data_IF_457292137787
#
_entry.id   IF_457292137787
#
_cell.length_a   1.000
_cell.length_b   1.000
_cell.length_c   1.000
_cell.angle_alpha   90.00
_cell.angle_beta   90.00
_cell.angle_gamma   90.00
#
_symmetry.space_group_name_H-M   'P 1'
#
loop_
_entity.id
_entity.type
_entity.pdbx_description
1 polymer ?
#
# COMPACT_ATOMS: atom_id res chain seq x y z
N UNK A 1 -22.01 5.26 23.07
CA UNK A 1 -21.46 6.62 22.64
C UNK A 1 -20.49 6.71 21.55
N UNK A 2 -19.11 6.06 21.44
CA UNK A 2 -18.48 5.66 20.38
C UNK A 2 -18.94 5.45 18.77
N UNK A 3 -19.87 4.90 18.75
CA UNK A 3 -20.30 4.47 17.27
C UNK A 3 -21.06 5.62 16.99
N UNK A 4 -22.04 6.10 17.53
CA UNK A 4 -22.67 7.93 17.24
C UNK A 4 -21.64 8.71 16.68
N UNK A 5 -20.53 8.84 17.49
CA UNK A 5 -19.58 10.19 16.71
C UNK A 5 -18.76 9.44 15.70
N UNK A 6 -18.74 8.21 15.26
CA UNK A 6 -18.30 8.02 13.82
C UNK A 6 -19.17 8.31 13.12
N UNK A 7 -20.41 7.92 13.11
CA UNK A 7 -21.82 7.90 12.49
C UNK A 7 -22.24 9.22 12.16
N UNK A 8 -21.99 10.93 13.22
CA UNK A 8 -21.86 11.51 13.50
C UNK A 8 -21.14 12.77 12.42
N UNK A 9 -19.42 12.23 12.39
CA UNK A 9 -18.38 12.58 11.78
C UNK A 9 -18.46 12.51 10.39
N UNK A 10 -19.27 10.93 10.03
CA UNK A 10 -19.24 10.85 8.61
C UNK A 10 -19.95 11.37 8.40
N UNK A 11 -21.29 11.48 8.77
CA UNK A 11 -22.57 12.14 8.28
C UNK A 11 -22.53 14.33 8.44
N UNK A 12 -21.83 14.30 8.96
CA UNK A 12 -21.35 15.80 9.25
C UNK A 12 -20.61 15.93 8.21
N UNK A 13 -19.57 15.73 7.88
CA UNK A 13 -18.48 15.61 6.78
C UNK A 13 -19.03 15.30 5.66
N UNK A 14 -20.06 14.46 5.04
CA UNK A 14 -21.05 14.33 3.81
C UNK A 14 -21.99 15.34 3.76
N UNK A 15 -22.68 15.81 4.91
CA UNK A 15 -23.24 16.93 4.97
C UNK A 15 -22.66 18.38 4.42
N UNK A 16 -20.94 18.43 4.83
CA UNK A 16 -20.43 19.55 4.56
C UNK A 16 -19.93 19.24 2.77
N UNK A 17 -19.43 18.58 2.47
CA UNK A 17 -18.92 17.81 1.17
C UNK A 17 -20.38 18.30 0.07
N UNK A 18 -21.58 18.54 0.76
CA UNK A 18 -22.90 18.77 -0.04
C UNK A 18 -23.18 20.14 0.12
N UNK A 19 -22.64 21.02 0.97
CA UNK A 19 -23.15 22.46 1.18
C UNK A 19 -21.84 23.22 1.33
N UNK A 20 -20.71 22.92 1.37
CA UNK A 20 -19.26 23.89 1.18
C UNK A 20 -19.50 24.41 -0.27
N UNK A 21 -20.23 24.07 -1.42
CA UNK A 21 -19.77 24.90 -2.21
C UNK A 21 -21.04 26.21 -2.55
N UNK A 22 -20.89 27.22 -2.31
CA UNK A 22 -21.39 28.27 -2.86
C UNK A 22 -21.86 28.11 -4.03
N UNK A 23 -23.32 28.91 -4.58
CA UNK A 23 -24.63 28.21 -5.45
C UNK A 23 -24.29 29.04 -6.36
N UNK A 24 -23.42 28.60 -7.61
CA UNK A 24 -23.13 28.50 -9.02
C UNK A 24 -23.29 26.98 -9.67
N UNK A 25 -24.71 26.93 -10.17
CA UNK A 25 -25.03 26.17 -10.94
C UNK A 25 -25.05 24.77 -11.37
N UNK A 26 -25.80 23.78 -11.23
CA UNK A 26 -25.75 22.49 -11.09
C UNK A 26 -25.42 21.38 -11.99
N UNK A 27 -24.03 21.39 -12.93
CA UNK A 27 -23.68 20.47 -13.66
C UNK A 27 -23.86 18.62 -13.79
N UNK A 28 -24.23 18.14 -14.78
CA UNK A 28 -24.23 16.82 -14.61
C UNK A 28 -23.81 15.46 -14.09
N UNK A 29 -22.35 16.09 -13.89
CA UNK A 29 -21.60 15.28 -12.60
C UNK A 29 -21.90 14.96 -11.36
N UNK A 30 -22.65 15.75 -10.90
CA UNK A 30 -22.76 15.84 -9.07
C UNK A 30 -23.62 14.95 -8.73
N UNK A 31 -24.55 14.67 -9.69
CA UNK A 31 -25.61 13.24 -9.09
C UNK A 31 -24.84 12.09 -9.21
N UNK A 32 -23.87 12.10 -10.27
CA UNK A 32 -23.48 10.92 -10.10
C UNK A 32 -22.12 10.05 -9.09
N UNK A 33 -21.44 11.64 -8.38
CA UNK A 33 -20.71 10.94 -7.69
C UNK A 33 -21.61 10.79 -6.30
N UNK A 34 -22.57 11.81 -6.02
CA UNK A 34 -23.47 11.80 -4.91
C UNK A 34 -24.44 10.22 -4.74
N UNK A 35 -24.79 9.43 -5.89
CA UNK A 35 -25.47 8.20 -6.35
C UNK A 35 -24.41 7.01 -5.95
N UNK A 36 -22.98 7.30 -6.41
CA UNK A 36 -21.84 6.30 -5.95
C UNK A 36 -21.79 6.48 -4.53
N UNK A 37 -21.32 7.08 -3.91
CA UNK A 37 -21.04 7.79 -2.44
C UNK A 37 -22.34 6.63 -1.83
N UNK A 38 -23.52 6.86 -2.55
CA UNK A 38 -24.84 6.01 -1.37
C UNK A 38 -25.11 5.03 -2.33
N UNK A 39 -24.41 4.25 -2.90
CA UNK A 39 -24.17 2.68 -3.72
C UNK A 39 -23.08 2.07 -3.00
N UNK A 40 -21.98 3.12 -2.04
CA UNK A 40 -20.78 2.16 -1.50
C UNK A 40 -21.41 2.30 0.03
N UNK A 41 -22.09 3.06 0.12
CA UNK A 41 -22.49 3.16 1.87
C UNK A 41 -23.68 1.96 2.11
N UNK A 42 -24.66 2.03 1.14
CA UNK A 42 -25.16 0.64 0.75
C UNK A 42 -24.61 -0.98 0.96
N UNK A 43 -23.97 -1.08 0.38
CA UNK A 43 -22.84 -2.10 0.12
C UNK A 43 -21.98 -2.04 0.96
N UNK A 44 -21.30 -1.37 1.66
CA UNK A 44 -20.52 -1.83 2.77
C UNK A 44 -20.95 -1.72 4.25
N UNK A 45 -22.17 -1.50 4.17
CA UNK A 45 -23.02 -2.59 5.24
C UNK A 45 -23.46 -4.02 5.34
N UNK A 46 -23.59 -4.48 4.03
CA UNK A 46 -24.06 -5.68 3.88
C UNK A 46 -22.85 -6.40 3.80
N UNK A 47 -23.11 -7.71 5.00
CA UNK A 47 -22.06 -9.18 5.47
C UNK A 47 -21.49 -9.54 4.27
N UNK A 48 -21.85 -9.79 3.10
CA UNK A 48 -21.61 -10.48 1.69
C UNK A 48 -20.94 -9.16 0.58
N UNK A 49 -20.73 -8.08 1.14
CA UNK A 49 -19.76 -6.68 0.05
C UNK A 49 -18.27 -7.55 0.74
N UNK A 50 -18.58 -7.77 2.42
CA UNK A 50 -17.37 -7.93 2.86
C UNK A 50 -16.59 -9.22 2.98
N UNK A 51 -17.61 -10.17 2.92
CA UNK A 51 -17.05 -11.46 3.17
C UNK A 51 -17.23 -11.65 1.11
N UNK A 52 -17.52 -11.71 0.33
CA UNK A 52 -17.65 -12.27 -0.70
C UNK A 52 -17.10 -11.12 -1.80
N UNK A 53 -17.25 -10.03 -1.56
CA UNK A 53 -17.09 -9.13 -3.06
C UNK A 53 -15.52 -8.20 -2.83
N UNK A 54 -15.34 -7.55 -1.59
CA UNK A 54 -14.20 -6.82 -1.58
C UNK A 54 -12.71 -7.65 -1.19
N UNK A 55 -13.16 -8.72 -1.42
CA UNK A 55 -11.82 -9.94 -1.13
C UNK A 55 -11.55 -9.94 -2.80
N UNK A 56 -12.46 -9.78 -3.76
CA UNK A 56 -12.00 -10.47 -4.98
C UNK A 56 -12.12 -9.57 -5.95
N UNK A 57 -12.26 -8.20 -5.16
CA UNK A 57 -12.66 -6.82 -6.01
C UNK A 57 -12.68 -5.68 -5.10
N UNK A 58 -11.32 -4.44 -5.78
CA UNK A 58 -11.28 -3.17 -5.23
C UNK A 58 -11.67 -2.25 -5.87
N UNK A 59 -12.84 -2.12 -6.31
CA UNK A 59 -13.27 -1.22 -7.89
C UNK A 59 -13.86 0.21 -6.56
N UNK A 60 -14.82 -0.59 -5.82
CA UNK A 60 -15.18 0.54 -4.90
C UNK A 60 -13.95 1.73 -4.37
N UNK A 61 -12.45 0.55 -4.04
CA UNK A 61 -11.47 1.51 -3.18
C UNK A 61 -11.08 2.90 -4.22
N UNK A 62 -10.96 2.22 -5.50
CA UNK A 62 -10.28 2.62 -6.45
C UNK A 62 -10.90 3.78 -7.04
N UNK A 63 -12.22 3.72 -7.15
CA UNK A 63 -13.00 4.63 -7.99
C UNK A 63 -12.90 5.96 -6.54
N UNK A 64 -13.00 5.37 -5.45
CA UNK A 64 -12.84 6.75 -4.37
C UNK A 64 -11.28 7.45 -4.73
N UNK A 65 -10.59 6.55 -4.88
CA UNK A 65 -9.20 7.15 -5.31
C UNK A 65 -8.33 7.89 -6.04
N UNK A 66 -9.28 7.19 -7.39
CA UNK A 66 -9.36 8.28 -8.85
C UNK A 66 -10.02 9.42 -8.62
N UNK A 67 -11.11 9.24 -8.48
CA UNK A 67 -12.24 10.20 -8.06
C UNK A 67 -11.64 11.37 -7.20
N UNK A 68 -10.46 10.79 -6.05
CA UNK A 68 -9.73 12.00 -5.31
C UNK A 68 -8.80 12.37 -5.79
N UNK A 69 -7.90 11.78 -7.11
CA UNK A 69 -6.71 12.54 -7.97
C UNK A 69 -7.33 13.44 -8.85
N UNK A 70 -8.66 12.68 -9.40
CA UNK A 70 -9.48 13.75 -10.44
C UNK A 70 -9.88 14.87 -9.89
N UNK A 71 -10.23 15.12 -9.00
CA UNK A 71 -11.01 16.68 -8.37
C UNK A 71 -9.88 16.90 -7.22
N UNK A 72 -8.63 16.36 -7.21
CA UNK A 72 -7.50 16.97 -6.22
C UNK A 72 -7.95 17.13 -5.14
N UNK A 73 -8.89 16.19 -4.19
CA UNK A 73 -9.21 16.31 -2.89
C UNK A 73 -7.83 15.75 -2.16
N UNK A 74 -7.81 16.34 -0.92
CA UNK A 74 -7.16 16.76 0.54
C UNK A 74 -6.35 15.36 0.75
N UNK A 75 -5.07 15.15 1.32
CA UNK A 75 -5.08 13.92 1.63
C UNK A 75 -5.55 13.11 2.88
N UNK A 76 -6.48 13.75 3.37
CA UNK A 76 -7.63 13.56 4.44
C UNK A 76 -8.62 12.26 4.29
N UNK A 77 -8.98 13.17 3.00
CA UNK A 77 -9.82 11.98 1.94
C UNK A 77 -9.26 10.56 1.54
N UNK A 78 -7.89 10.80 0.96
CA UNK A 78 -7.50 9.42 1.04
C UNK A 78 -7.40 8.78 2.56
N UNK A 79 -6.57 9.32 3.07
CA UNK A 79 -6.42 8.73 4.44
C UNK A 79 -8.11 8.03 4.93
N UNK A 80 -9.01 8.76 4.46
CA UNK A 80 -10.44 8.29 4.79
C UNK A 80 -10.85 7.22 4.73
N UNK A 81 -10.48 7.13 3.30
CA UNK A 81 -10.78 5.76 2.05
C UNK A 81 -10.09 4.57 1.77
N UNK A 82 -8.90 4.67 2.43
CA UNK A 82 -7.87 3.61 2.78
C UNK A 82 -8.05 2.95 4.00
N UNK A 83 -8.33 4.24 4.82
CA UNK A 83 -8.64 3.53 6.90
C UNK A 83 -9.94 2.93 6.71
N UNK A 84 -10.82 3.35 5.87
CA UNK A 84 -12.11 2.51 5.94
C UNK A 84 -11.88 1.21 5.14
N UNK A 85 -11.41 1.43 3.93
CA UNK A 85 -11.36 -0.07 2.98
C UNK A 85 -10.61 -0.87 4.02
N UNK A 86 -9.22 -0.52 4.85
CA UNK A 86 -8.51 -0.95 5.60
C UNK A 86 -9.67 -1.91 6.79
N UNK A 87 -10.79 -1.35 7.26
CA UNK A 87 -11.40 -1.72 8.55
C UNK A 87 -11.91 -2.85 8.01
N UNK A 88 -12.90 -2.44 7.04
CA UNK A 88 -13.79 -3.86 6.12
C UNK A 88 -12.98 -4.98 5.67
N UNK A 89 -11.83 -4.63 5.11
CA UNK A 89 -10.68 -5.67 4.85
C UNK A 89 -10.00 -6.67 5.84
N UNK A 90 -9.72 -6.66 7.34
CA UNK A 90 -9.84 -6.79 8.38
C UNK A 90 -11.21 -7.65 9.22
N UNK A 91 -12.67 -7.20 8.32
CA UNK A 91 -13.29 -8.38 8.50
C UNK A 91 -13.16 -9.43 7.47
N UNK A 92 -12.85 -9.32 6.62
CA UNK A 92 -12.35 -10.40 5.34
C UNK A 92 -11.68 -12.01 6.21
N UNK A 93 -11.88 -13.21 5.52
CA UNK A 93 -11.12 -13.87 5.83
C UNK A 93 -10.16 -14.28 4.86
N UNK A 94 -9.87 -13.33 3.50
CA UNK A 94 -9.20 -13.83 2.43
C UNK A 94 -9.28 -12.47 1.71
N UNK A 95 -8.01 -12.71 0.87
CA UNK A 95 -7.93 -11.74 -0.30
C UNK A 95 -7.67 -12.55 -1.68
N UNK A 96 -7.94 -12.47 -2.79
CA UNK A 96 -7.60 -12.69 -4.12
C UNK A 96 -6.44 -12.25 -4.66
N UNK A 97 -5.37 -12.91 -4.75
CA UNK A 97 -4.18 -12.24 -4.53
C UNK A 97 -4.12 -12.06 -6.58
N UNK A 98 -5.00 -12.54 -7.30
CA UNK A 98 -4.70 -11.37 -8.91
C UNK A 98 -5.54 -9.97 -8.27
N UNK A 99 -6.50 -9.72 -7.81
CA UNK A 99 -7.43 -9.03 -7.77
C UNK A 99 -6.53 -7.69 -6.85
N UNK A 100 -5.89 -8.12 -5.61
CA UNK A 100 -5.02 -7.19 -4.81
C UNK A 100 -3.59 -6.73 -5.59
N UNK A 101 -3.30 -7.99 -6.23
CA UNK A 101 -2.27 -7.40 -7.45
C UNK A 101 -2.42 -6.04 -8.73
N UNK A 102 -3.45 -6.42 -8.90
CA UNK A 102 -3.92 -5.17 -10.39
C UNK A 102 -5.01 -4.10 -9.71
N UNK A 103 -4.81 -4.34 -7.96
CA UNK A 103 -4.90 -3.06 -7.01
C UNK A 103 -4.23 -2.18 -6.93
N UNK A 104 -2.44 -3.09 -6.30
CA UNK A 104 -1.35 -2.31 -5.68
C UNK A 104 -0.52 -1.36 -7.29
N UNK A 105 -0.97 -2.46 -8.51
CA UNK A 105 -0.80 -1.64 -10.01
C UNK A 105 -1.04 -0.39 -10.07
N UNK A 106 -1.99 0.11 -10.21
CA UNK A 106 -2.90 1.24 -10.09
C UNK A 106 -2.78 2.15 -8.99
N UNK A 107 -1.88 1.84 -8.01
CA UNK A 107 -1.60 2.70 -6.90
C UNK A 107 -1.24 4.07 -6.97
N UNK A 108 0.13 3.98 -7.64
CA UNK A 108 1.00 5.00 -8.10
C UNK A 108 -0.04 5.85 -9.23
N UNK A 109 -0.71 5.63 -9.87
CA UNK A 109 -1.55 6.49 -10.62
C UNK A 109 -2.65 6.96 -9.76
N UNK A 110 -3.13 6.31 -8.83
CA UNK A 110 -4.31 7.13 -8.11
C UNK A 110 -3.70 7.96 -6.66
N UNK A 111 -2.57 7.66 -6.28
CA UNK A 111 -1.96 8.31 -5.22
C UNK A 111 -0.94 9.75 -5.54
N UNK A 112 -0.82 9.58 -6.51
CA UNK A 112 0.99 10.54 -7.13
C UNK A 112 0.41 12.39 -7.03
N UNK A 113 -0.64 12.54 -6.59
CA UNK A 113 -0.57 13.88 -6.19
C UNK A 113 -0.47 14.30 -4.73
N UNK A 114 -0.95 13.32 -4.27
CA UNK A 114 -0.86 13.38 -2.62
C UNK A 114 0.71 13.47 -2.25
N UNK A 115 1.87 12.56 -3.03
CA UNK A 115 3.04 12.58 -2.15
C UNK A 115 4.15 13.43 -3.48
N UNK A 116 3.61 13.98 -4.32
CA UNK A 116 4.13 15.06 -5.72
C UNK A 116 4.87 15.77 -4.84
N UNK A 117 5.16 16.44 -3.36
CA UNK A 117 5.76 16.85 -2.94
C UNK A 117 7.19 17.02 -2.83
N UNK A 118 7.50 15.86 -2.69
CA UNK A 118 8.77 14.88 -2.93
C UNK A 118 9.83 14.49 -4.10
N UNK A 119 9.34 15.34 -5.27
CA UNK A 119 10.26 14.62 -6.06
C UNK A 119 11.33 15.55 -6.01
N UNK A 120 11.97 15.28 -5.10
CA UNK A 120 13.25 15.88 -5.57
C UNK A 120 13.78 15.09 -6.90
N UNK A 121 14.81 15.25 -7.92
CA UNK A 121 14.91 15.11 -9.22
C UNK A 121 16.04 14.42 -9.03
N UNK A 122 15.98 12.89 -8.45
CA UNK A 122 16.73 12.14 -9.04
C UNK A 122 16.12 10.45 -9.45
N UNK A 123 15.54 10.59 -10.40
CA UNK A 123 14.73 9.38 -11.51
C UNK A 123 16.00 8.17 -11.60
N UNK A 124 17.28 8.36 -11.39
CA UNK A 124 18.17 7.42 -11.90
C UNK A 124 19.20 7.26 -10.94
N UNK A 125 19.38 7.71 -9.97
CA UNK A 125 20.09 7.40 -8.62
C UNK A 125 19.28 5.95 -7.65
N UNK A 126 20.17 4.75 -7.89
CA UNK A 126 19.60 3.47 -7.26
C UNK A 126 19.76 4.06 -5.63
N UNK A 127 18.33 4.18 -4.85
CA UNK A 127 17.92 3.55 -3.50
C UNK A 127 18.78 3.80 -2.36
N UNK A 128 19.70 4.47 -2.54
CA UNK A 128 20.88 4.43 -1.52
C UNK A 128 21.18 5.68 -0.38
N UNK A 129 21.32 6.82 -1.24
CA UNK A 129 21.52 8.11 -0.81
C UNK A 129 20.42 9.06 -0.25
N UNK A 130 18.86 9.29 -0.29
CA UNK A 130 17.97 10.12 0.41
C UNK A 130 17.46 9.07 1.42
N UNK A 131 17.98 8.37 2.47
CA UNK A 131 17.71 7.99 3.80
C UNK A 131 17.29 8.62 4.54
N UNK A 132 16.82 9.75 3.94
CA UNK A 132 16.66 11.28 5.34
C UNK A 132 15.21 10.74 6.06
N UNK A 133 15.22 10.47 7.28
CA UNK A 133 14.27 10.34 8.55
C UNK A 133 13.62 11.45 7.96
N UNK A 134 11.66 11.43 8.74
CA UNK A 134 10.84 12.76 8.87
C UNK A 134 11.32 13.71 9.21
N UNK A 135 12.24 13.51 10.43
CA UNK A 135 12.67 14.35 10.66
C UNK A 135 13.68 15.32 10.23
N UNK A 136 14.96 14.80 9.81
CA UNK A 136 15.38 15.43 8.62
C UNK A 136 15.23 16.01 7.81
N UNK A 137 14.28 15.80 7.13
CA UNK A 137 13.47 16.28 5.81
C UNK A 137 12.83 17.79 6.63
N UNK A 138 11.93 17.29 7.67
CA UNK A 138 12.03 18.72 8.19
C UNK A 138 12.74 19.57 8.91
N UNK A 139 13.83 19.41 9.22
CA UNK A 139 14.92 19.66 9.21
C UNK A 139 15.48 20.68 8.26
N UNK A 140 15.32 20.16 7.39
CA UNK A 140 15.92 20.54 6.18
C UNK A 140 14.93 22.00 5.38
N UNK A 141 13.89 21.24 5.52
CA UNK A 141 12.73 22.45 4.92
C UNK A 141 12.67 23.05 6.14
N UNK A 142 12.41 23.22 7.21
CA UNK A 142 12.11 24.70 8.42
C UNK A 142 13.57 25.34 8.05
N UNK A 143 14.91 24.65 8.31
CA UNK A 143 15.72 25.49 7.63
C UNK A 143 15.95 26.41 6.55
N UNK A 144 15.66 25.84 5.38
CA UNK A 144 15.51 26.35 4.08
C UNK A 144 14.22 27.64 4.13
N UNK A 145 13.59 27.47 4.83
CA UNK A 145 12.02 28.67 5.06
C UNK A 145 12.52 29.68 5.73
N UNK A 146 13.63 29.58 7.10
CA UNK A 146 14.20 30.26 8.13
C UNK A 146 15.55 30.95 6.92
N UNK A 147 16.12 30.22 6.45
CA UNK A 147 16.92 31.13 5.68
C UNK A 147 16.59 31.97 4.61
N UNK A 148 15.60 31.34 3.76
CA UNK A 148 15.58 32.14 2.68
C UNK A 148 14.14 33.40 3.00
N UNK A 149 13.41 33.16 4.30
CA UNK A 149 12.97 34.45 4.91
C UNK A 149 13.72 35.82 5.38
N UNK A 150 14.53 35.36 5.99
CA UNK A 150 16.31 36.05 6.47
C UNK A 150 16.62 36.75 5.45
N UNK A 151 16.74 35.99 4.30
CA UNK A 151 17.53 36.78 3.01
C UNK A 151 16.60 37.37 2.24
N UNK A 152 15.57 37.06 1.91
CA UNK A 152 14.59 37.89 1.10
C UNK A 152 13.83 38.76 1.93
N UNK A 153 13.40 38.83 2.85
CA UNK A 153 12.31 39.63 3.94
C UNK A 153 12.80 40.36 4.87
N UNK A 154 14.09 40.48 5.55
CA UNK A 154 14.69 41.35 6.42
C UNK A 154 14.39 42.60 6.35
N UNK A 155 14.34 42.94 5.41
CA UNK A 155 13.92 44.57 5.50
C UNK A 155 12.80 44.81 6.46
N UNK A 156 11.34 44.06 6.26
CA UNK A 156 10.31 43.70 7.30
C UNK A 156 10.41 43.58 8.78
N UNK A 157 11.80 42.65 8.87
CA UNK A 157 11.99 42.42 9.93
C UNK A 157 12.17 43.47 10.91
N UNK A 158 13.40 44.22 10.46
CA UNK A 158 13.78 45.96 10.82
C UNK A 158 12.23 46.49 11.09
N UNK A 159 11.29 46.58 10.35
CA UNK A 159 10.12 47.71 9.90
C UNK A 159 9.07 47.02 11.00
N UNK A 160 8.95 45.83 10.84
CA UNK A 160 8.09 45.20 11.53
C UNK A 160 8.11 43.91 12.13
N UNK A 161 9.32 43.49 12.88
CA UNK A 161 9.08 42.55 13.62
C UNK A 161 8.25 41.33 14.31
N UNK A 162 6.83 41.58 14.41
CA UNK A 162 5.95 41.05 14.86
C UNK A 162 5.23 40.32 13.31
N UNK A 163 4.96 41.05 12.30
CA UNK A 163 4.44 40.58 11.26
C UNK A 163 4.68 40.07 10.55
N UNK A 164 6.63 40.39 10.58
CA UNK A 164 8.13 39.00 10.22
C UNK A 164 7.79 37.80 10.69
N UNK A 165 7.94 37.77 12.25
CA UNK A 165 7.92 36.56 12.75
C UNK A 165 6.20 35.46 12.75
N UNK A 166 5.59 35.88 12.82
CA UNK A 166 4.55 35.42 12.20
C UNK A 166 4.20 34.69 10.63
N UNK A 167 4.74 35.69 10.13
CA UNK A 167 4.75 35.41 8.37
C UNK A 167 5.52 34.09 8.60
N UNK A 168 6.85 34.36 9.20
CA UNK A 168 7.64 32.98 9.29
C UNK A 168 7.09 31.62 9.99
N UNK A 169 6.46 31.96 11.32
CA UNK A 169 5.58 30.84 12.19
C UNK A 169 4.96 30.51 11.07
N UNK A 170 4.00 31.07 10.12
CA UNK A 170 2.80 30.39 9.90
C UNK A 170 3.67 29.80 8.46
N UNK A 171 4.69 30.04 8.25
CA UNK A 171 5.15 29.03 6.52
C UNK A 171 5.66 27.89 6.90
N UNK A 172 6.62 27.82 8.71
CA UNK A 172 7.02 27.08 9.36
C UNK A 172 5.65 25.50 9.62
N UNK A 173 4.52 26.04 10.05
CA UNK A 173 3.57 25.40 10.61
C UNK A 173 2.70 24.57 9.13
N UNK A 174 2.79 25.59 8.34
CA UNK A 174 2.42 24.90 7.06
C UNK A 174 2.92 23.99 6.46
N UNK A 175 3.97 24.10 6.01
CA UNK A 175 5.08 23.28 5.38
C UNK A 175 5.38 21.85 6.50
N UNK A 176 5.33 22.09 7.89
CA UNK A 176 5.59 20.80 8.93
C UNK A 176 3.92 20.11 9.09
N UNK A 177 2.80 20.57 8.73
CA UNK A 177 1.39 20.40 8.73
C UNK A 177 1.70 18.95 7.24
N UNK A 178 1.89 19.89 6.34
CA UNK A 178 2.16 19.35 4.89
C UNK A 178 2.79 18.16 4.89
N UNK A 179 4.76 17.70 5.78
CA UNK A 179 4.85 16.46 5.93
C UNK A 179 4.30 15.33 6.29
N UNK A 180 3.74 16.24 7.73
CA UNK A 180 2.78 15.17 8.89
C UNK A 180 1.94 14.25 8.12
N UNK A 181 1.08 15.44 7.29
CA UNK A 181 -0.26 14.46 6.62
C UNK A 181 0.29 13.76 6.02
N UNK A 182 1.56 14.02 5.33
CA UNK A 182 1.91 12.94 3.84
C UNK A 182 2.23 11.99 4.72
N UNK A 183 3.17 11.87 5.67
CA UNK A 183 3.72 10.91 6.63
C UNK A 183 2.40 9.49 7.22
N UNK A 184 1.84 10.27 7.65
CA UNK A 184 0.36 9.89 8.08
C UNK A 184 -0.57 9.28 6.93
N UNK A 185 -0.59 9.54 6.01
CA UNK A 185 -1.22 8.29 4.78
C UNK A 185 -0.19 7.82 4.26
N UNK A 186 1.01 7.90 4.34
CA UNK A 186 2.06 6.90 3.99
C UNK A 186 1.97 5.72 4.85
N UNK A 187 1.78 5.92 6.14
CA UNK A 187 1.68 4.80 7.02
C UNK A 187 0.48 4.34 7.39
N UNK A 188 -0.83 4.78 6.46
CA UNK A 188 -1.92 4.14 6.68
C UNK A 188 -2.06 3.61 5.16
N UNK A 189 -1.25 3.63 4.34
CA UNK A 189 -1.03 2.97 2.80
C UNK A 189 -0.23 1.64 2.96
N UNK A 190 0.87 1.58 3.81
CA UNK A 190 1.72 0.40 4.45
C UNK A 190 0.68 -0.20 5.14
N UNK A 191 -0.19 -0.03 6.67
CA UNK A 191 -1.23 -0.66 6.74
C UNK A 191 -1.96 -1.47 5.95
N UNK A 192 -2.61 -0.67 4.99
CA UNK A 192 -3.53 -1.56 3.95
C UNK A 192 -3.03 -2.38 3.16
N UNK A 193 -1.82 -2.04 3.02
CA UNK A 193 -1.08 -3.14 2.28
C UNK A 193 -0.37 -4.41 3.27
N UNK A 194 -0.16 -4.04 4.23
CA UNK A 194 0.06 -5.59 5.39
C UNK A 194 -1.38 -6.42 5.60
N UNK A 195 -2.11 -5.66 5.93
CA UNK A 195 -3.91 -6.15 6.02
C UNK A 195 -3.81 -7.25 4.94
N UNK A 196 -4.01 -6.42 3.83
CA UNK A 196 -4.01 -7.30 2.13
C UNK A 196 -3.12 -8.50 2.11
N UNK A 197 -1.62 -7.91 2.21
CA UNK A 197 -0.35 -8.87 1.71
C UNK A 197 -0.99 -10.23 2.91
N UNK A 198 -1.43 -10.11 4.23
CA UNK A 198 -1.16 -11.32 5.29
C UNK A 198 -2.54 -12.16 4.95
N UNK A 199 -3.63 -11.70 4.35
CA UNK A 199 -4.72 -12.36 3.64
C UNK A 199 -4.89 -13.20 2.52
N UNK A 200 -3.31 -12.78 1.13
CA UNK A 200 -3.83 -13.59 0.10
C UNK A 200 -3.95 -14.93 -0.22
N UNK A 201 -4.80 -15.24 -0.87
CA UNK A 201 -5.12 -16.52 -1.36
C UNK A 201 -4.77 -17.01 -2.51
N UNK A 202 -4.07 -18.00 -3.13
CA UNK A 202 -3.72 -18.38 -4.43
C UNK A 202 -4.95 -19.39 -5.25
N UNK A 203 -4.97 -19.60 -6.06
CA UNK A 203 -6.02 -20.63 -6.89
C UNK A 203 -4.61 -21.89 -6.67
N UNK A 204 -5.10 -23.07 -5.93
CA UNK A 204 -3.99 -24.39 -6.29
C UNK A 204 -3.95 -25.14 -7.65
N UNK A 205 -4.59 -24.49 -8.19
CA UNK A 205 -5.28 -25.41 -9.67
C UNK A 205 -4.77 -24.38 -10.83
N UNK A 206 -4.10 -23.30 -10.69
CA UNK A 206 -3.48 -22.50 -11.74
C UNK A 206 -2.14 -22.18 -11.12
N UNK A 207 -0.94 -23.03 -10.93
CA UNK A 207 -0.24 -23.26 -10.13
C UNK A 207 1.16 -22.23 -10.44
N UNK A 208 1.13 -22.50 -11.49
CA UNK A 208 2.32 -21.62 -12.71
C UNK A 208 1.99 -19.73 -12.13
N UNK A 209 0.65 -19.67 -12.37
CA UNK A 209 0.01 -17.95 -12.26
C UNK A 209 0.62 -17.77 -10.76
N UNK A 210 0.15 -18.35 -9.60
CA UNK A 210 0.63 -18.29 -8.16
C UNK A 210 1.73 -17.64 -7.95
N UNK A 211 2.81 -18.24 -8.84
CA UNK A 211 4.35 -17.67 -8.53
C UNK A 211 4.62 -16.14 -9.65
N UNK A 212 4.04 -16.42 -10.28
CA UNK A 212 4.01 -15.31 -11.29
C UNK A 212 3.41 -13.64 -10.51
N UNK A 213 2.03 -14.43 -9.99
CA UNK A 213 1.45 -13.49 -8.94
C UNK A 213 2.51 -12.66 -7.63
N UNK A 214 3.00 -13.92 -6.80
CA UNK A 214 3.92 -13.32 -5.99
C UNK A 214 5.06 -12.33 -6.95
N UNK A 215 5.74 -12.14 -7.79
CA UNK A 215 6.43 -11.78 -8.76
C UNK A 215 5.70 -10.60 -8.83
N UNK A 216 5.01 -10.71 -9.68
CA UNK A 216 4.12 -9.47 -9.88
C UNK A 216 3.36 -8.41 -8.59
N UNK A 217 3.44 -8.75 -7.49
CA UNK A 217 2.71 -8.19 -6.22
C UNK A 217 4.37 -7.50 -5.98
N UNK A 218 5.11 -8.42 -5.62
CA UNK A 218 6.65 -7.54 -5.34
C UNK A 218 7.07 -6.92 -6.47
N UNK A 219 6.54 -7.01 -7.37
CA UNK A 219 7.32 -5.75 -8.13
C UNK A 219 6.41 -4.44 -7.90
N UNK A 220 5.32 -4.23 -7.82
CA UNK A 220 4.55 -3.27 -7.62
C UNK A 220 4.76 -2.88 -6.34
N UNK A 221 4.99 -3.77 -5.45
CA UNK A 221 5.30 -2.69 -3.79
C UNK A 221 6.86 -2.08 -4.32
N UNK A 222 7.69 -3.09 -4.79
CA UNK A 222 8.87 -2.09 -5.43
C UNK A 222 8.55 -0.87 -6.14
N UNK A 223 7.94 -0.70 -6.95
CA UNK A 223 7.34 0.34 -7.59
C UNK A 223 6.48 1.74 -6.86
N UNK A 224 5.71 1.22 -5.47
CA UNK A 224 5.45 2.46 -4.54
C UNK A 224 6.74 3.16 -4.04
N UNK A 225 8.01 2.08 -4.04
CA UNK A 225 9.25 3.25 -3.27
C UNK A 225 9.57 4.24 -4.49
N UNK A 226 9.65 3.82 -5.77
CA UNK A 226 9.76 4.55 -7.02
C UNK A 226 9.06 5.68 -6.95
N UNK A 227 7.60 5.72 -6.81
CA UNK A 227 6.93 6.55 -6.53
C UNK A 227 6.65 7.82 -5.05
N UNK A 228 8.08 6.99 -4.43
CA UNK A 228 7.70 7.53 -2.85
C UNK A 228 6.65 7.77 -2.31
N UNK A 229 5.70 6.55 -2.54
CA UNK A 229 4.23 6.46 -1.50
C UNK A 229 5.00 5.61 -0.43
N UNK A 230 6.30 4.66 -0.59
CA UNK A 230 6.56 4.16 0.51
C UNK A 230 7.93 4.62 0.06
N UNK A 231 8.71 5.11 1.30
CA UNK A 231 10.18 5.73 1.45
C UNK A 231 11.12 4.72 2.22
N UNK A 232 10.71 4.57 3.23
CA UNK A 232 11.62 3.54 4.33
C UNK A 232 11.42 2.29 3.39
N UNK A 233 13.09 2.08 3.62
CA UNK A 233 13.26 0.38 3.13
C UNK A 233 12.74 -0.74 4.30
N UNK A 234 13.09 -0.12 5.35
CA UNK A 234 12.06 -1.45 6.30
C UNK A 234 10.63 -1.52 6.12
N UNK A 235 10.15 -0.58 6.02
CA UNK A 235 8.26 -1.03 5.55
C UNK A 235 8.44 -1.79 4.44
N UNK A 236 9.45 -1.70 3.46
CA UNK A 236 9.16 -2.18 2.10
C UNK A 236 9.44 -3.84 2.50
N UNK A 237 10.64 -4.06 3.29
CA UNK A 237 11.14 -5.13 3.90
C UNK A 237 10.30 -5.98 4.63
N UNK A 238 9.10 -4.96 5.17
CA UNK A 238 7.99 -5.76 6.61
C UNK A 238 7.07 -6.30 5.55
N UNK A 239 6.70 -5.57 4.40
CA UNK A 239 5.90 -5.88 3.01
C UNK A 239 6.15 -7.30 2.33
N UNK A 240 7.56 -7.23 2.14
CA UNK A 240 8.14 -8.64 1.36
C UNK A 240 8.20 -9.42 2.28
N UNK A 241 8.34 -9.57 3.83
CA UNK A 241 8.28 -10.27 4.53
C UNK A 241 7.07 -11.02 5.09
N UNK A 242 6.10 -9.91 5.18
CA UNK A 242 4.72 -10.32 4.86
C UNK A 242 3.74 -11.31 3.55
N UNK A 243 4.78 -11.13 2.30
CA UNK A 243 4.63 -11.61 1.16
C UNK A 243 5.09 -12.98 1.15
N UNK A 244 6.00 -13.52 1.39
CA UNK A 244 6.93 -14.51 1.68
C UNK A 244 6.05 -15.38 2.77
N UNK A 245 6.23 -14.88 3.97
CA UNK A 245 5.22 -15.70 4.69
C UNK A 245 3.77 -16.01 4.21
N UNK A 246 3.21 -15.60 4.05
CA UNK A 246 1.97 -15.88 2.85
C UNK A 246 1.82 -16.83 2.28
N UNK A 247 3.11 -16.58 1.14
CA UNK A 247 3.03 -17.88 0.27
C UNK A 247 3.61 -19.02 0.51
N UNK A 248 4.45 -19.03 1.31
CA UNK A 248 4.70 -19.98 2.26
C UNK A 248 3.67 -20.58 2.90
N UNK A 249 2.55 -20.02 4.06
CA UNK A 249 1.65 -20.54 4.13
C UNK A 249 0.77 -21.22 2.89
N UNK A 250 0.69 -20.59 2.12
CA UNK A 250 0.05 -21.36 0.68
C UNK A 250 0.61 -22.45 0.16
N UNK A 251 1.89 -22.57 0.31
CA UNK A 251 2.54 -23.95 -0.54
C UNK A 251 2.57 -25.39 1.10
N UNK A 252 3.15 -24.71 1.94
CA UNK A 252 2.38 -25.48 3.22
C UNK A 252 0.89 -26.61 2.93
N UNK A 253 0.30 -25.69 2.97
CA UNK A 253 -1.46 -26.44 2.63
C UNK A 253 -1.63 -26.70 1.20
N UNK A 254 -1.43 -26.47 0.56
CA UNK A 254 -1.39 -27.45 -1.35
C UNK A 254 -0.15 -28.01 -1.99
N UNK A 255 1.37 -28.98 -0.81
CA UNK A 255 2.06 -29.53 -0.97
C UNK A 255 1.50 -30.40 -2.11
N UNK A 256 0.38 -31.23 -1.63
CA UNK A 256 0.13 -32.61 -2.34
C UNK A 256 -0.60 -32.41 -3.46
N UNK A 257 -1.28 -31.22 -3.72
CA UNK A 257 -1.47 -30.84 -5.25
C UNK A 257 -0.58 -30.09 -6.05
N UNK A 258 0.49 -29.32 -5.99
CA UNK A 258 1.86 -29.19 -6.64
C UNK A 258 2.37 -29.91 -7.56
N UNK A 259 2.80 -29.75 -8.47
CA UNK A 259 3.81 -31.20 -9.44
C UNK A 259 5.13 -30.50 -8.91
N UNK A 260 6.13 -31.32 -9.33
CA UNK A 260 7.26 -32.02 -8.79
C UNK A 260 8.09 -30.52 -9.79
N UNK A 261 7.67 -30.34 -10.79
CA UNK A 261 7.69 -29.31 -12.31
C UNK A 261 7.80 -27.84 -11.75
N UNK A 262 6.81 -27.29 -11.05
CA UNK A 262 6.67 -26.54 -10.28
C UNK A 262 7.59 -25.81 -9.43
N UNK A 263 7.87 -26.53 -8.10
CA UNK A 263 8.91 -26.36 -7.37
C UNK A 263 10.35 -26.41 -8.06
N UNK A 264 10.89 -27.00 -9.09
CA UNK A 264 11.75 -26.81 -10.42
C UNK A 264 11.95 -25.20 -10.53
N UNK A 265 11.24 -24.66 -10.71
CA UNK A 265 10.51 -23.56 -11.68
C UNK A 265 11.01 -22.56 -10.80
N UNK A 266 10.49 -22.62 -9.39
CA UNK A 266 10.60 -21.54 -8.29
C UNK A 266 12.13 -21.78 -8.08
N UNK A 267 12.67 -22.63 -7.05
CA UNK A 267 14.34 -22.61 -7.17
C UNK A 267 15.26 -22.13 -8.35
N UNK A 268 14.47 -22.43 -9.47
CA UNK A 268 15.35 -21.60 -10.33
C UNK A 268 14.94 -20.23 -10.89
N UNK A 269 14.22 -20.03 -10.55
CA UNK A 269 13.69 -18.27 -10.27
C UNK A 269 14.75 -17.25 -8.95
N UNK A 270 14.50 -18.58 -7.93
CA UNK A 270 15.34 -18.27 -7.00
C UNK A 270 16.53 -17.45 -6.62
N UNK A 271 17.40 -18.65 -7.73
CA UNK A 271 18.51 -18.61 -7.96
C UNK A 271 19.29 -17.44 -9.28
N UNK A 272 18.43 -17.55 -10.10
CA UNK A 272 19.03 -16.88 -11.19
C UNK A 272 18.17 -15.26 -11.65
N UNK A 273 16.65 -15.14 -11.28
CA UNK A 273 16.44 -13.94 -11.31
C UNK A 273 16.69 -13.12 -10.29
N UNK A 274 17.01 -11.96 -10.55
CA UNK A 274 17.01 -10.51 -9.74
C UNK A 274 15.83 -9.85 -9.75
N UNK A 275 15.15 -10.61 -8.45
CA UNK A 275 13.43 -10.28 -7.78
C UNK A 275 14.47 -8.99 -6.61
N UNK A 276 13.43 -7.79 -6.94
CA UNK A 276 14.02 -7.28 -5.68
C UNK A 276 13.60 -7.43 -4.38
N UNK A 277 11.85 -8.52 -4.16
CA UNK A 277 12.19 -9.42 -3.04
C UNK A 277 13.38 -9.95 -2.62
N UNK A 278 14.57 -10.07 -3.32
CA UNK A 278 15.54 -11.14 -2.77
C UNK A 278 16.60 -10.14 -2.51
N UNK A 279 16.83 -9.17 -3.67
CA UNK A 279 17.74 -8.41 -3.48
C UNK A 279 17.80 -7.27 -2.63
N UNK A 280 16.98 -6.76 -2.10
CA UNK A 280 16.83 -5.90 -0.69
C UNK A 280 17.57 -6.56 0.57
N UNK A 281 18.26 -6.37 1.09
CA UNK A 281 19.08 -7.11 1.92
C UNK A 281 18.48 -6.91 3.33
N UNK A 282 17.96 -7.63 4.17
CA UNK A 282 17.33 -7.98 5.34
C UNK A 282 17.81 -7.01 6.03
N UNK A 283 17.42 -6.09 7.04
CA UNK A 283 17.27 -5.03 7.99
C UNK A 283 17.82 -5.37 9.36
N UNK A 284 17.46 -7.18 9.73
CA UNK A 284 17.86 -7.70 10.87
C UNK A 284 19.08 -8.19 10.85
N UNK A 285 20.29 -8.21 11.50
CA UNK A 285 21.38 -8.90 10.95
C UNK A 285 21.89 -10.55 11.54
N UNK A 286 20.03 -10.67 12.45
CA UNK A 286 20.40 -12.19 13.14
C UNK A 286 18.91 -12.86 12.13
N UNK A 287 18.53 -12.43 11.48
CA UNK A 287 17.44 -13.15 10.37
C UNK A 287 17.68 -13.70 9.37
N UNK A 288 17.37 -14.97 8.84
CA UNK A 288 16.91 -15.87 8.10
C UNK A 288 17.34 -14.90 6.62
N UNK A 289 17.96 -15.09 5.91
CA UNK A 289 16.78 -13.96 4.03
C UNK A 289 15.52 -14.79 3.77
N UNK A 290 14.67 -13.88 3.31
CA UNK A 290 13.86 -14.30 2.41
C UNK A 290 14.18 -15.57 1.74
N UNK A 291 15.02 -15.35 0.44
CA UNK A 291 15.44 -16.31 -0.07
C UNK A 291 15.96 -17.33 0.36
N UNK A 292 16.75 -17.61 1.57
CA UNK A 292 16.73 -18.83 2.08
C UNK A 292 15.65 -19.60 2.66
N UNK A 293 14.53 -18.51 3.63
CA UNK A 293 13.15 -19.10 4.04
C UNK A 293 12.42 -20.08 2.83
N UNK A 294 12.29 -19.12 1.90
CA UNK A 294 11.78 -20.01 0.73
C UNK A 294 12.03 -20.86 0.20
N UNK A 295 13.35 -20.78 -0.14
CA UNK A 295 14.01 -22.36 -0.54
C UNK A 295 14.14 -23.26 0.55
N UNK A 296 14.01 -23.49 2.04
CA UNK A 296 13.37 -24.18 3.01
C UNK A 296 11.89 -24.88 2.34
N UNK A 297 11.18 -23.36 2.75
CA UNK A 297 9.81 -24.38 2.64
C UNK A 297 9.67 -24.90 1.29
N UNK A 298 10.37 -24.76 0.00
CA UNK A 298 9.65 -25.35 -1.20
C UNK A 298 10.83 -26.34 -1.11
N UNK A 299 11.77 -27.28 -0.78
CA UNK A 299 12.79 -28.32 -0.28
C UNK A 299 11.77 -29.08 0.66
N UNK A 300 11.33 -28.60 1.41
CA UNK A 300 10.33 -29.29 2.68
C UNK A 300 9.29 -30.12 1.78
N UNK A 301 8.25 -28.79 1.05
CA UNK A 301 7.27 -29.34 0.48
C UNK A 301 7.47 -30.02 -0.82
N UNK A 302 8.45 -30.00 -1.58
CA UNK A 302 8.78 -31.40 -2.73
C UNK A 302 9.23 -32.31 -2.12
N UNK A 303 9.75 -32.68 -1.03
CA UNK A 303 10.09 -33.34 -0.28
C UNK A 303 9.37 -34.19 0.38
N UNK A 304 7.88 -33.72 0.83
CA UNK A 304 6.32 -34.36 0.75
C UNK A 304 5.82 -34.51 -0.28
N UNK A 305 6.17 -33.84 -1.21
CA UNK A 305 5.43 -34.56 -2.74
C UNK A 305 6.24 -35.69 -3.17
N UNK A 306 7.22 -36.07 -3.47
CA UNK A 306 7.93 -36.92 -3.78
C UNK A 306 7.92 -38.18 -2.96
N UNK A 307 7.75 -38.02 -1.42
CA UNK A 307 7.48 -39.09 -1.03
C UNK A 307 5.68 -39.90 -1.30
N UNK A 308 4.49 -38.82 -1.15
CA UNK A 308 2.88 -39.07 -1.44
C UNK A 308 3.59 -39.72 -3.25
N UNK A 309 4.19 -39.48 -4.03
CA UNK A 309 4.09 -40.07 -5.51
C UNK A 309 4.32 -41.06 -5.32
N UNK A 310 5.52 -41.44 -4.32
CA UNK A 310 6.45 -42.86 -4.31
C UNK A 310 5.29 -43.95 -3.83
N UNK A 311 4.56 -43.56 -2.73
CA UNK A 311 3.70 -44.61 -1.90
C UNK A 311 2.53 -44.79 -2.88
N UNK A 312 2.16 -43.78 -4.04
CA UNK A 312 1.08 -43.84 -4.78
C UNK A 312 1.46 -44.81 -5.86
N UNK A 313 3.10 -44.88 -6.23
CA UNK A 313 3.41 -45.69 -6.88
C UNK A 313 3.80 -46.66 -6.40
N UNK A 314 4.16 -47.10 -4.91
CA UNK A 314 4.04 -48.47 -5.06
C UNK A 314 2.45 -49.22 -4.99
N UNK A 315 1.83 -49.03 -4.35
CA UNK A 315 0.45 -48.91 -4.26
C UNK A 315 -0.20 -49.70 -5.99
N UNK A 316 0.08 -49.17 -6.49
CA UNK A 316 -0.28 -49.01 -8.34
C UNK A 316 0.92 -50.87 -8.63
N UNK A 317 2.02 -50.94 -8.19
CA UNK A 317 2.18 -52.34 -8.18
C UNK A 317 1.74 -53.61 -7.51
N UNK A 318 1.17 -53.26 -6.52
CA UNK A 318 0.25 -54.40 -5.86
C UNK A 318 -0.45 -54.72 -6.14
N UNK A 319 -1.85 -54.29 -6.71
CA UNK A 319 -2.71 -54.47 -7.63
C UNK A 319 -2.91 -54.83 -8.84
#
# INVERSE_FOLDING_TARGET
>A
MKRLLLYALISAWFTTFIYARTPEKPSTNQDSAAQLLQSIQRDLRDPKYRQDILPNNFSYLMQLLEYGEQTKQSREFAQESLSLFSKVLKGSEYVNSYAFGSFIERMPSMLKHYFAGYQLESANQLIVENDLDMLERLQQTVTSIVYSKFTKDFATCKTDPEQFLNDLTHKIVTATTQEITTEQLRQIVIRFLEVGLSKLIWNPHEQEKTWESVKSISHHLATLMKYNIVDDLNDVDELFWTLVHRYRYFLELHNTTMPLSFYAKIKHDIRTQKLMLFELEEQEPFLQTKSSCLIQTILTQEAKKRALEYHRRAERRVL
#
